data_IF_475588381274
#
_entry.id   IF_475588381274
#
_cell.length_a   1.000
_cell.length_b   1.000
_cell.length_c   1.000
_cell.angle_alpha   90.00
_cell.angle_beta   90.00
_cell.angle_gamma   90.00
#
_symmetry.space_group_name_H-M   'P 1'
#
loop_
_entity.id
_entity.type
_entity.pdbx_description
1 polymer ?
#
# COMPACT_ATOMS: atom_id res chain seq x y z
N UNK A 1 -35.43 -39.48 12.34
CA UNK A 1 -34.12 -38.46 12.71
C UNK A 1 -33.77 -37.36 11.11
N UNK A 2 -33.77 -36.23 11.69
CA UNK A 2 -33.57 -35.41 10.47
C UNK A 2 -32.08 -35.30 9.87
N UNK A 3 -31.69 -34.93 8.57
CA UNK A 3 -30.86 -34.70 8.14
C UNK A 3 -30.49 -33.17 7.15
N UNK A 4 -28.87 -32.65 6.96
CA UNK A 4 -28.80 -31.46 6.41
C UNK A 4 -27.62 -32.12 5.58
N UNK A 5 -27.60 -30.90 4.50
CA UNK A 5 -27.13 -31.09 3.28
C UNK A 5 -27.25 -29.23 2.96
N UNK A 6 -25.37 -28.78 2.71
CA UNK A 6 -25.34 -27.70 2.60
C UNK A 6 -26.50 -26.67 2.80
N UNK A 7 -27.49 -26.05 2.31
CA UNK A 7 -28.32 -25.47 3.14
C UNK A 7 -30.06 -26.09 3.42
N UNK A 8 -29.69 -26.84 2.82
CA UNK A 8 -30.75 -28.03 2.69
C UNK A 8 -30.77 -28.66 4.43
N UNK A 9 -32.15 -28.52 4.78
CA UNK A 9 -32.72 -28.97 6.29
C UNK A 9 -33.71 -29.89 5.89
N UNK A 10 -34.07 -31.30 6.28
CA UNK A 10 -35.41 -32.48 6.20
C UNK A 10 -35.58 -33.40 7.11
N UNK A 11 -36.52 -33.74 7.29
CA UNK A 11 -36.95 -34.59 8.21
C UNK A 11 -36.85 -35.91 7.20
N UNK A 12 -36.60 -36.22 6.18
CA UNK A 12 -36.27 -37.24 5.34
C UNK A 12 -34.82 -37.71 5.00
N UNK A 13 -34.11 -38.59 5.08
CA UNK A 13 -32.55 -38.92 4.28
C UNK A 13 -32.81 -38.03 2.80
N UNK A 14 -31.18 -37.36 2.93
CA UNK A 14 -30.99 -36.47 1.90
C UNK A 14 -29.82 -37.10 1.58
N UNK A 15 -29.86 -37.17 0.20
CA UNK A 15 -28.04 -38.26 -0.49
C UNK A 15 -26.91 -37.62 -0.19
N UNK A 16 -26.10 -37.82 0.57
CA UNK A 16 -24.50 -37.24 1.09
C UNK A 16 -24.96 -35.88 1.93
N UNK A 17 -26.15 -36.01 2.65
CA UNK A 17 -25.95 -35.08 3.95
C UNK A 17 -25.65 -36.05 5.19
N UNK A 18 -25.83 -35.16 5.83
CA UNK A 18 -25.58 -35.79 7.35
C UNK A 18 -27.01 -35.94 8.45
N UNK A 19 -26.60 -36.59 9.50
CA UNK A 19 -27.51 -37.01 10.27
C UNK A 19 -27.31 -35.81 11.36
N UNK A 20 -28.31 -35.02 11.49
CA UNK A 20 -28.85 -34.06 12.79
C UNK A 20 -29.91 -34.20 14.03
N UNK A 21 -29.53 -33.83 15.07
CA UNK A 21 -31.13 -34.28 16.18
C UNK A 21 -31.77 -33.28 15.88
N UNK A 22 -33.28 -33.63 16.35
CA UNK A 22 -34.26 -33.21 16.41
C UNK A 22 -33.89 -31.35 16.74
N UNK A 23 -32.96 -31.58 18.01
CA UNK A 23 -33.15 -30.01 18.38
C UNK A 23 -32.37 -29.71 17.79
N UNK A 24 -31.24 -29.69 16.85
CA UNK A 24 -30.29 -28.91 15.51
C UNK A 24 -31.40 -28.65 14.46
N UNK A 25 -32.57 -29.56 14.28
CA UNK A 25 -33.01 -29.21 13.41
C UNK A 25 -34.15 -27.93 13.47
N UNK A 26 -34.44 -27.80 14.61
CA UNK A 26 -35.68 -26.59 14.88
C UNK A 26 -34.46 -25.47 15.18
N UNK A 27 -33.18 -25.42 16.16
CA UNK A 27 -32.41 -24.49 15.39
C UNK A 27 -31.72 -23.78 13.94
N UNK A 28 -31.54 -24.99 13.19
CA UNK A 28 -31.71 -24.61 12.16
C UNK A 28 -33.13 -23.75 11.30
N UNK A 29 -33.80 -24.43 11.39
CA UNK A 29 -35.58 -23.87 10.99
C UNK A 29 -35.45 -22.71 11.30
N UNK A 30 -35.40 -22.64 12.52
CA UNK A 30 -35.45 -20.92 13.44
C UNK A 30 -34.63 -20.16 12.66
N UNK A 31 -33.44 -20.46 12.63
CA UNK A 31 -32.11 -19.80 12.09
C UNK A 31 -33.09 -19.51 10.43
N UNK A 32 -33.59 -20.18 9.53
CA UNK A 32 -33.95 -19.81 8.16
C UNK A 32 -35.05 -18.92 8.05
N UNK A 33 -35.80 -19.25 9.15
CA UNK A 33 -37.32 -18.23 9.44
C UNK A 33 -36.77 -16.57 9.81
N UNK A 34 -35.73 -16.82 10.30
CA UNK A 34 -34.80 -15.45 10.78
C UNK A 34 -34.09 -14.57 9.86
N UNK A 35 -34.11 -15.56 8.57
CA UNK A 35 -33.42 -14.96 7.20
C UNK A 35 -31.91 -15.21 7.06
N UNK A 36 -31.39 -16.41 8.39
CA UNK A 36 -29.72 -16.17 8.10
C UNK A 36 -29.65 -16.98 7.55
N UNK A 37 -28.46 -17.40 7.18
CA UNK A 37 -27.70 -18.72 6.25
C UNK A 37 -27.70 -19.36 7.06
N UNK A 38 -27.81 -20.97 6.58
CA UNK A 38 -27.30 -22.07 7.12
C UNK A 38 -26.45 -22.96 6.53
N UNK A 39 -25.24 -23.45 6.77
CA UNK A 39 -24.53 -24.41 5.83
C UNK A 39 -24.17 -25.52 6.67
N UNK A 40 -22.94 -26.95 6.23
CA UNK A 40 -22.58 -27.79 6.84
C UNK A 40 -21.13 -27.56 6.46
N UNK A 41 -20.23 -27.05 7.85
CA UNK A 41 -19.15 -26.79 7.94
C UNK A 41 -18.17 -27.88 8.62
N UNK A 42 -17.23 -28.03 8.45
CA UNK A 42 -16.77 -29.46 8.68
C UNK A 42 -17.23 -30.62 9.44
N UNK A 43 -18.34 -30.72 8.63
CA UNK A 43 -19.06 -32.13 8.90
C UNK A 43 -20.04 -32.09 9.97
N UNK A 44 -20.04 -30.75 10.82
CA UNK A 44 -21.24 -30.35 11.31
C UNK A 44 -22.24 -29.18 10.95
N UNK A 45 -23.49 -28.97 11.17
CA UNK A 45 -24.40 -27.76 11.06
C UNK A 45 -23.51 -26.58 11.43
N UNK A 46 -23.66 -25.54 10.86
CA UNK A 46 -23.69 -24.22 11.05
C UNK A 46 -24.24 -23.24 10.41
N UNK A 47 -24.63 -22.27 11.54
CA UNK A 47 -25.59 -20.74 11.67
C UNK A 47 -24.63 -19.71 11.65
N UNK A 48 -25.03 -19.21 10.17
CA UNK A 48 -24.30 -17.57 9.99
C UNK A 48 -25.39 -16.90 10.85
N UNK A 49 -24.19 -15.78 11.75
CA UNK A 49 -24.96 -14.50 12.55
C UNK A 49 -25.89 -13.72 10.97
N UNK A 50 -25.15 -13.56 10.31
CA UNK A 50 -25.82 -12.31 9.26
C UNK A 50 -24.63 -11.87 8.68
N UNK A 51 -23.94 -11.00 10.13
CA UNK A 51 -22.98 -9.98 10.31
C UNK A 51 -22.13 -10.13 9.20
N UNK A 52 -21.75 -9.18 8.52
CA UNK A 52 -20.41 -8.70 7.33
C UNK A 52 -19.71 -7.85 7.99
N UNK A 53 -18.11 -8.42 7.55
CA UNK A 53 -16.79 -7.76 7.83
C UNK A 53 -16.48 -7.08 6.54
N UNK A 54 -16.21 -6.22 6.39
CA UNK A 54 -15.63 -6.06 5.31
C UNK A 54 -13.78 -5.94 5.28
N UNK A 55 -13.25 -6.90 4.35
CA UNK A 55 -11.98 -7.06 3.93
C UNK A 55 -11.11 -6.04 3.07
N UNK A 56 -10.52 -5.67 2.66
CA UNK A 56 -9.20 -4.99 1.89
C UNK A 56 -8.29 -6.03 1.40
N UNK A 57 -7.73 -5.26 0.29
CA UNK A 57 -6.62 -5.41 -0.56
C UNK A 57 -6.10 -4.39 -1.36
N UNK A 58 -4.40 -4.38 -1.69
CA UNK A 58 -3.95 -3.04 -2.14
C UNK A 58 -3.31 -3.85 -3.40
N UNK A 59 -4.16 -3.17 -4.77
CA UNK A 59 -4.14 -3.24 -6.11
C UNK A 59 -3.66 -2.48 -6.76
N UNK A 60 -2.25 -1.99 -7.19
CA UNK A 60 -1.85 -1.45 -7.83
C UNK A 60 -1.80 0.02 -7.53
N UNK A 61 -1.59 0.17 -6.09
CA UNK A 61 -1.73 1.69 -5.00
C UNK A 61 -3.80 1.74 -4.65
N UNK A 62 -4.42 0.76 -5.28
CA UNK A 62 -5.79 1.41 -5.05
C UNK A 62 -6.13 0.38 -4.16
N UNK A 63 -7.26 0.91 -3.45
CA UNK A 63 -7.51 -0.07 -1.68
C UNK A 63 -8.94 -0.62 -2.84
N UNK A 64 -8.89 -2.03 -2.73
CA UNK A 64 -10.34 -2.94 -2.95
C UNK A 64 -10.94 -3.15 -2.00
N UNK A 65 -12.49 -3.45 -1.96
CA UNK A 65 -13.33 -3.86 -0.57
C UNK A 65 -13.60 -4.82 -1.13
N UNK A 66 -14.00 -5.79 0.01
CA UNK A 66 -14.96 -7.00 -0.30
C UNK A 66 -15.80 -6.65 0.97
N UNK A 67 -17.23 -7.19 0.92
CA UNK A 67 -18.04 -7.74 1.82
C UNK A 67 -17.74 -9.23 1.95
N UNK A 68 -17.57 -9.58 3.44
CA UNK A 68 -17.80 -11.18 3.48
C UNK A 68 -18.25 -11.47 4.94
N UNK A 69 -19.24 -12.39 5.24
CA UNK A 69 -19.66 -12.83 6.50
C UNK A 69 -18.57 -12.63 7.66
N UNK A 70 -19.06 -12.65 9.19
CA UNK A 70 -17.60 -12.14 9.87
C UNK A 70 -16.94 -13.41 10.33
N UNK A 71 -17.83 -14.60 9.99
CA UNK A 71 -17.15 -15.92 9.56
C UNK A 71 -16.40 -16.58 9.08
N UNK A 72 -17.00 -16.37 7.65
CA UNK A 72 -16.16 -16.39 6.64
C UNK A 72 -14.19 -15.97 7.08
N UNK A 73 -13.30 -16.95 6.35
CA UNK A 73 -12.29 -16.88 6.18
C UNK A 73 -11.78 -15.93 5.53
N UNK A 74 -10.72 -15.25 5.77
CA UNK A 74 -10.09 -13.81 4.43
C UNK A 74 -9.55 -14.77 3.92
N UNK A 75 -9.95 -13.68 2.78
CA UNK A 75 -9.22 -14.61 1.60
C UNK A 75 -8.04 -14.11 1.13
N UNK A 76 -7.34 -15.23 0.32
CA UNK A 76 -5.78 -15.17 0.53
C UNK A 76 -5.50 -13.70 -0.32
N UNK A 77 -4.69 -13.19 0.20
CA UNK A 77 -4.03 -11.51 -0.42
C UNK A 77 -5.22 -10.54 0.24
N UNK A 78 -6.11 -10.93 0.90
CA UNK A 78 -6.95 -9.97 1.73
C UNK A 78 -6.79 -9.83 3.26
N UNK A 79 -7.33 -8.32 3.79
CA UNK A 79 -6.38 -7.88 5.18
C UNK A 79 -7.73 -7.08 5.56
N UNK A 80 -7.67 -7.35 7.02
CA UNK A 80 -8.87 -6.94 7.58
C UNK A 80 -8.96 -5.27 8.26
N UNK A 81 -7.59 -4.99 7.97
CA UNK A 81 -6.73 -3.26 8.12
C UNK A 81 -7.00 -2.63 6.79
N UNK A 82 -7.52 -1.45 6.27
CA UNK A 82 -7.16 -0.95 5.11
C UNK A 82 -5.72 -0.76 4.88
N UNK A 83 -5.31 -1.25 3.87
CA UNK A 83 -3.95 -1.24 3.72
C UNK A 83 -3.49 0.19 3.20
N UNK A 84 -2.46 0.56 3.88
CA UNK A 84 -1.85 1.84 3.42
C UNK A 84 -1.01 2.39 1.74
N UNK A 85 -1.29 2.43 0.79
CA UNK A 85 -0.52 2.80 -0.09
C UNK A 85 1.00 3.24 0.02
N UNK A 86 1.79 2.86 -0.56
CA UNK A 86 3.33 3.45 -0.39
C UNK A 86 3.04 4.88 -1.03
N UNK A 87 3.52 5.43 -0.07
CA UNK A 87 3.88 7.27 -0.78
C UNK A 87 4.66 6.86 -2.05
N UNK A 88 3.78 8.03 -3.17
CA UNK A 88 4.36 8.35 -4.14
C UNK A 88 6.11 8.54 -3.98
N UNK A 89 7.42 8.49 -4.95
CA UNK A 89 8.85 8.61 -4.48
C UNK A 89 8.85 10.03 -4.91
N UNK A 90 9.08 10.48 -4.07
CA UNK A 90 9.70 12.57 -4.66
C UNK A 90 10.61 12.43 -5.85
N UNK A 91 10.09 12.67 -7.04
CA UNK A 91 11.14 12.80 -7.97
C UNK A 91 11.56 14.46 -8.03
N UNK A 92 10.86 14.99 -7.75
CA UNK A 92 11.18 16.88 -8.13
C UNK A 92 10.80 17.84 -6.81
N UNK A 93 11.66 18.55 -6.45
CA UNK A 93 11.31 19.50 -5.38
C UNK A 93 11.77 21.19 -6.44
N UNK A 94 10.96 21.89 -5.76
CA UNK A 94 11.40 23.79 -6.37
C UNK A 94 13.05 23.05 -5.84
N UNK A 95 13.24 24.52 -6.38
CA UNK A 95 15.09 25.35 -6.45
C UNK A 95 15.21 25.74 -4.72
N UNK A 96 14.23 25.89 -4.34
CA UNK A 96 14.23 27.25 -3.10
C UNK A 96 14.60 26.03 -2.13
N UNK A 97 13.68 24.85 -2.27
CA UNK A 97 13.31 23.74 -1.59
C UNK A 97 15.23 22.82 -1.08
N UNK A 98 15.54 22.48 -2.24
CA UNK A 98 16.53 21.77 -2.45
C UNK A 98 17.97 22.14 -2.22
N UNK A 99 17.89 23.87 -2.79
CA UNK A 99 19.31 24.74 -2.19
C UNK A 99 18.87 24.72 -0.30
N UNK A 100 18.03 24.36 0.32
CA UNK A 100 17.53 25.31 1.65
C UNK A 100 18.26 23.77 2.18
N UNK A 101 17.57 22.75 1.66
CA UNK A 101 18.01 21.22 2.10
C UNK A 101 19.35 21.00 2.23
N UNK A 102 20.17 21.42 0.97
CA UNK A 102 21.74 21.49 0.43
C UNK A 102 22.22 22.02 1.84
N UNK A 103 21.84 23.32 2.53
CA UNK A 103 22.74 24.26 3.05
C UNK A 103 22.10 23.71 4.28
N UNK A 104 21.16 22.95 4.95
CA UNK A 104 20.76 22.28 6.06
C UNK A 104 21.51 21.59 6.36
N UNK A 105 21.83 20.42 5.32
CA UNK A 105 22.59 18.74 5.32
C UNK A 105 24.08 19.65 5.09
N UNK A 106 24.52 20.84 5.19
CA UNK A 106 25.96 21.48 4.72
C UNK A 106 26.86 21.27 3.28
N UNK A 107 26.10 20.45 2.74
CA UNK A 107 26.59 19.98 1.52
C UNK A 107 26.47 21.20 0.59
N UNK A 108 25.84 22.46 1.25
CA UNK A 108 25.71 23.19 -0.75
C UNK A 108 27.32 24.03 -1.16
N UNK A 109 27.99 23.95 0.01
CA UNK A 109 29.60 24.87 -0.31
C UNK A 109 30.44 23.71 -0.98
N UNK A 110 30.01 22.19 -0.81
CA UNK A 110 30.49 21.37 -1.77
C UNK A 110 30.01 21.46 -3.12
N UNK A 111 28.82 21.17 -3.38
CA UNK A 111 28.09 21.55 -4.41
C UNK A 111 28.48 22.84 -5.36
N UNK A 112 28.94 24.08 -5.38
CA UNK A 112 29.51 24.78 -5.30
C UNK A 112 30.81 24.92 -5.77
N UNK A 113 31.53 24.73 -5.41
CA UNK A 113 32.80 23.84 -5.71
C UNK A 113 32.85 23.12 -6.38
N UNK A 114 32.05 22.09 -6.27
CA UNK A 114 31.92 21.49 -7.99
C UNK A 114 31.88 21.47 -8.75
N UNK A 115 30.78 22.48 -9.28
CA UNK A 115 30.29 22.70 -10.06
C UNK A 115 31.33 23.63 -11.30
N UNK A 116 31.95 24.78 -9.91
CA UNK A 116 33.54 25.57 -10.43
C UNK A 116 34.22 24.58 -11.13
N UNK A 117 34.63 23.48 -10.08
CA UNK A 117 36.09 22.35 -10.96
C UNK A 117 35.17 21.66 -12.10
N UNK A 118 33.88 22.33 -12.90
CA UNK A 118 33.69 21.46 -14.32
C UNK A 118 34.62 21.85 -15.47
N UNK A 119 35.60 20.66 -15.83
CA UNK A 119 36.36 21.60 -16.77
C UNK A 119 36.08 22.09 -17.91
N UNK A 120 34.83 21.00 -18.62
CA UNK A 120 33.98 21.43 -19.85
C UNK A 120 33.29 22.76 -19.90
N UNK A 121 33.52 23.69 -20.11
CA UNK A 121 32.84 25.09 -20.53
C UNK A 121 31.62 25.09 -20.60
N UNK A 122 31.01 24.24 -21.36
CA UNK A 122 29.69 23.89 -21.89
C UNK A 122 29.34 23.09 -20.99
N UNK A 123 29.25 22.27 -20.22
CA UNK A 123 29.10 21.36 -19.34
C UNK A 123 28.37 22.19 -17.80
N UNK A 124 29.55 22.97 -17.77
CA UNK A 124 29.58 23.57 -16.26
C UNK A 124 28.69 24.89 -16.94
N UNK A 125 28.19 25.76 -17.62
CA UNK A 125 26.69 26.38 -17.96
C UNK A 125 25.74 25.36 -17.86
N UNK A 126 25.82 24.64 -18.43
CA UNK A 126 24.23 23.31 -18.47
C UNK A 126 24.55 23.49 -16.83
N UNK A 127 25.08 23.08 -16.04
CA UNK A 127 24.99 22.77 -14.47
C UNK A 127 24.64 24.09 -13.59
N UNK A 128 25.28 25.48 -13.99
CA UNK A 128 25.30 26.46 -13.38
C UNK A 128 23.71 27.24 -13.71
N UNK A 129 23.09 26.26 -14.71
CA UNK A 129 21.90 26.96 -15.08
C UNK A 129 21.02 26.47 -14.71
N UNK A 130 21.10 24.36 -14.50
CA UNK A 130 20.27 23.92 -13.65
C UNK A 130 20.21 24.11 -11.95
N UNK A 131 21.07 24.58 -11.34
CA UNK A 131 21.58 24.83 -10.05
C UNK A 131 20.95 26.17 -9.47
N UNK A 132 20.96 27.42 -10.37
CA UNK A 132 20.71 28.75 -10.25
C UNK A 132 19.11 29.51 -11.04
N UNK A 133 19.48 28.80 -12.39
CA UNK A 133 18.10 29.59 -13.14
C UNK A 133 17.13 28.63 -12.90
N UNK A 134 16.87 27.45 -12.99
CA UNK A 134 15.85 26.16 -12.73
C UNK A 134 14.60 26.36 -11.62
N UNK A 135 13.47 26.30 -12.19
CA UNK A 135 12.59 26.73 -10.93
C UNK A 135 12.54 25.86 -10.41
N UNK A 136 12.50 24.07 -10.88
CA UNK A 136 12.15 22.87 -9.64
C UNK A 136 13.52 22.35 -9.99
N UNK A 137 14.24 21.21 -9.38
CA UNK A 137 14.73 19.99 -9.22
C UNK A 137 14.33 18.91 -9.93
N UNK A 138 14.44 18.23 -10.88
CA UNK A 138 14.07 16.82 -10.88
C UNK A 138 15.48 15.31 -10.86
N UNK A 139 15.48 14.52 -9.93
CA UNK A 139 16.31 13.55 -9.07
C UNK A 139 16.89 12.65 -10.07
N UNK A 140 16.27 12.70 -11.54
CA UNK A 140 17.09 12.22 -12.48
C UNK A 140 17.35 13.17 -13.51
N UNK A 141 17.42 14.32 -13.30
CA UNK A 141 18.34 15.51 -14.10
C UNK A 141 19.48 15.14 -14.27
N UNK A 142 20.26 15.23 -15.36
CA UNK A 142 22.02 14.58 -14.89
C UNK A 142 22.34 15.68 -14.43
N UNK A 143 22.21 16.88 -14.02
CA UNK A 143 23.06 17.77 -12.99
C UNK A 143 23.00 17.26 -11.43
N UNK A 144 21.84 16.92 -11.29
CA UNK A 144 21.57 15.69 -10.33
C UNK A 144 22.10 15.39 -9.83
N UNK A 145 22.67 13.99 -10.67
CA UNK A 145 22.83 12.85 -10.95
C UNK A 145 24.48 12.81 -10.67
N UNK A 146 25.06 13.64 -11.27
CA UNK A 146 26.39 14.16 -11.57
C UNK A 146 27.05 14.55 -10.23
N UNK A 147 25.62 15.99 -9.59
CA UNK A 147 26.55 16.22 -8.26
C UNK A 147 26.18 15.00 -6.99
N UNK A 148 25.12 14.33 -7.16
CA UNK A 148 25.01 13.28 -6.25
C UNK A 148 26.26 11.89 -6.14
N UNK A 149 26.70 11.48 -7.43
CA UNK A 149 26.89 10.41 -7.56
C UNK A 149 28.81 10.15 -7.13
N UNK A 150 29.66 9.25 -8.20
CA UNK A 150 30.92 8.98 -7.58
C UNK A 150 31.63 10.77 -7.95
N UNK A 151 32.79 10.94 -7.69
CA UNK A 151 33.84 12.55 -7.56
C UNK A 151 32.41 13.23 -7.32
N UNK A 152 31.46 13.16 -7.25
CA UNK A 152 30.85 14.56 -6.67
C UNK A 152 30.76 14.38 -4.72
N UNK A 153 29.28 14.61 -4.45
CA UNK A 153 29.12 14.11 -2.87
C UNK A 153 29.06 12.94 -2.47
N UNK A 154 29.04 12.04 -3.62
CA UNK A 154 29.15 10.33 -3.43
C UNK A 154 28.12 10.00 -2.44
N UNK A 155 27.03 10.32 -2.62
CA UNK A 155 25.76 9.82 -1.76
C UNK A 155 25.37 8.32 -2.05
N UNK A 156 25.09 7.60 -1.04
CA UNK A 156 24.37 6.06 -1.90
C UNK A 156 23.06 7.03 -2.16
N UNK A 157 22.05 5.80 -2.95
CA UNK A 157 20.55 6.21 -3.37
C UNK A 157 20.02 6.44 -2.34
N UNK A 158 20.00 5.49 -1.35
CA UNK A 158 19.04 6.20 -0.19
C UNK A 158 19.38 7.93 0.25
N UNK A 159 20.62 8.46 0.58
CA UNK A 159 21.32 9.41 1.48
C UNK A 159 20.68 10.72 0.25
N UNK A 160 20.55 10.29 -1.17
CA UNK A 160 20.55 11.02 -2.09
C UNK A 160 18.46 11.15 -2.40
N UNK A 161 18.29 10.03 -1.73
CA UNK A 161 16.67 10.17 -2.12
C UNK A 161 15.89 11.30 -0.62
N UNK A 162 16.88 10.60 0.36
CA UNK A 162 16.79 11.31 1.69
C UNK A 162 16.65 12.86 1.20
N UNK A 163 17.21 13.57 0.61
CA UNK A 163 17.80 14.85 0.36
C UNK A 163 16.44 14.90 -0.40
N UNK A 164 16.30 14.57 -1.48
CA UNK A 164 15.08 14.94 -1.86
C UNK A 164 13.37 14.97 -1.35
N UNK A 165 13.12 13.88 -0.14
CA UNK A 165 12.53 13.89 0.82
C UNK A 165 12.11 14.96 1.87
N UNK A 166 13.34 15.79 2.39
CA UNK A 166 13.75 16.41 3.56
C UNK A 166 13.44 17.57 2.70
N UNK A 167 13.52 18.13 1.56
CA UNK A 167 13.76 18.88 0.93
C UNK A 167 12.11 18.88 0.51
N UNK A 168 11.44 18.44 -0.05
CA UNK A 168 10.07 18.57 0.11
C UNK A 168 9.11 18.59 1.04
N UNK A 169 9.52 18.36 2.49
CA UNK A 169 9.08 18.86 3.72
C UNK A 169 9.42 20.87 3.95
N UNK A 170 10.51 21.35 3.41
CA UNK A 170 10.39 22.88 3.50
C UNK A 170 9.38 23.33 2.86
N UNK A 171 8.94 24.67 3.80
CA UNK A 171 7.97 25.52 3.93
C UNK A 171 8.80 26.87 3.46
N UNK A 172 8.08 27.36 2.53
CA UNK A 172 9.34 28.60 1.95
C UNK A 172 7.96 29.69 1.30
#
# INVERSE_FOLDING_TARGET
>A
MPYMKNDTISQSVISGGIEISDAQYQSLLAAKLDGKPVTVREGAPFIYSGEKRTVYRLVDKAVESQEILTEDETPSGWQDEIPTPDPEPITQVSRAQGTAQLKISGYWPTVIALVDAIPDPTTKIIAEQALYAANTWQKNSPTMQLLAGEGGLNLTQQQFDDLFINANQIQL
#
